data_IF_038618046688
#
_entry.id   IF_038618046688
#
_cell.length_a   1.000
_cell.length_b   1.000
_cell.length_c   1.000
_cell.angle_alpha   90.00
_cell.angle_beta   90.00
_cell.angle_gamma   90.00
#
_symmetry.space_group_name_H-M   'P 1'
#
loop_
_entity.id
_entity.type
_entity.pdbx_description
1 polymer ?
#
# COMPACT_ATOMS: atom_id res chain seq x y z
N UNK A 1 78.46 -1.72 -22.54
CA UNK A 1 78.87 -2.03 -24.53
C UNK A 1 77.98 -2.63 -24.88
N UNK A 2 77.02 -1.40 -25.65
CA UNK A 2 77.15 -1.27 -26.98
C UNK A 2 77.38 -2.53 -28.10
N UNK A 3 76.67 -2.74 -29.26
CA UNK A 3 76.41 -2.19 -30.64
C UNK A 3 75.63 -2.53 -31.15
N UNK A 4 74.61 -2.02 -32.04
CA UNK A 4 74.10 -2.29 -33.37
C UNK A 4 74.49 -1.90 -34.72
N UNK A 5 74.26 -2.39 -35.25
CA UNK A 5 73.96 -2.07 -37.21
C UNK A 5 73.04 -2.87 -37.78
N UNK A 6 72.83 -2.67 -38.83
CA UNK A 6 72.29 -1.18 -39.65
C UNK A 6 71.48 -1.56 -41.15
N UNK A 7 70.35 -0.73 -41.70
CA UNK A 7 69.99 -1.00 -42.77
C UNK A 7 70.52 -0.92 -44.04
N UNK A 8 70.08 -1.14 -45.40
CA UNK A 8 68.88 -0.46 -46.43
C UNK A 8 68.08 -0.95 -46.88
N UNK A 9 67.09 -0.65 -47.71
CA UNK A 9 67.55 0.08 -48.98
C UNK A 9 66.09 1.05 -49.25
N UNK A 10 66.56 2.12 -49.57
CA UNK A 10 65.55 3.35 -50.31
C UNK A 10 64.73 3.19 -51.84
N UNK A 11 63.73 3.53 -51.47
CA UNK A 11 63.57 3.81 -53.34
C UNK A 11 62.86 5.54 -53.16
N UNK A 12 63.36 6.67 -54.05
CA UNK A 12 63.52 8.31 -54.15
C UNK A 12 62.22 8.43 -55.08
N UNK A 13 61.97 9.49 -54.86
CA UNK A 13 61.34 10.86 -55.83
C UNK A 13 60.77 10.72 -56.96
N UNK A 14 59.49 11.48 -56.69
CA UNK A 14 59.69 12.71 -57.59
C UNK A 14 58.59 13.79 -57.36
N UNK A 15 58.88 14.54 -56.72
CA UNK A 15 58.33 16.14 -57.31
C UNK A 15 57.64 16.66 -58.47
N UNK A 16 56.24 17.38 -58.04
CA UNK A 16 55.98 18.62 -58.98
C UNK A 16 54.84 19.51 -58.13
N UNK A 17 55.10 20.72 -57.51
CA UNK A 17 54.74 21.92 -58.20
C UNK A 17 52.96 22.28 -58.89
N UNK A 18 52.28 22.78 -57.72
CA UNK A 18 52.21 24.35 -58.38
C UNK A 18 50.57 25.37 -57.30
N UNK A 19 51.05 26.53 -56.87
CA UNK A 19 49.88 26.86 -56.91
C UNK A 19 48.41 27.42 -56.13
N UNK A 20 48.71 28.27 -54.99
CA UNK A 20 47.89 28.97 -53.86
C UNK A 20 46.61 29.31 -55.20
N UNK A 21 45.12 29.18 -54.99
CA UNK A 21 44.51 30.00 -55.17
C UNK A 21 43.10 29.11 -53.57
N UNK A 22 43.03 30.83 -53.66
CA UNK A 22 42.23 30.80 -52.21
C UNK A 22 40.66 30.77 -53.09
N UNK A 23 40.22 29.90 -52.45
CA UNK A 23 38.75 29.82 -52.53
C UNK A 23 37.94 28.94 -51.29
N UNK A 24 37.48 29.81 -50.62
CA UNK A 24 35.93 29.28 -49.56
C UNK A 24 35.21 28.04 -49.81
N UNK A 25 35.59 27.39 -49.17
CA UNK A 25 34.63 26.13 -49.02
C UNK A 25 33.42 26.40 -48.48
N UNK A 26 32.43 26.72 -48.79
CA UNK A 26 30.87 26.73 -48.26
C UNK A 26 30.55 25.28 -47.39
N UNK A 27 30.59 25.13 -45.77
CA UNK A 27 30.43 24.14 -45.03
C UNK A 27 29.08 23.69 -45.27
N UNK A 28 28.69 22.40 -46.15
CA UNK A 28 27.48 22.23 -46.31
C UNK A 28 27.13 21.22 -44.99
N UNK A 29 26.62 21.61 -43.95
CA UNK A 29 26.04 20.72 -42.51
C UNK A 29 25.13 20.07 -43.58
N UNK A 30 25.68 18.53 -43.90
CA UNK A 30 24.57 17.67 -44.30
C UNK A 30 24.19 16.79 -42.93
N UNK A 31 23.09 17.58 -42.06
CA UNK A 31 22.44 16.79 -40.97
C UNK A 31 21.92 15.30 -41.15
N UNK A 32 21.90 14.22 -41.50
CA UNK A 32 21.75 13.18 -41.91
C UNK A 32 20.81 13.15 -40.39
N UNK A 33 19.50 13.44 -40.65
CA UNK A 33 18.10 13.37 -39.98
C UNK A 33 17.95 11.88 -39.77
N UNK A 34 18.17 11.01 -38.67
CA UNK A 34 17.83 10.03 -38.42
C UNK A 34 16.76 9.99 -37.95
N UNK A 35 15.28 9.49 -39.20
CA UNK A 35 13.54 9.65 -38.55
C UNK A 35 13.39 8.70 -38.02
N UNK A 36 13.85 8.33 -36.58
CA UNK A 36 13.38 7.77 -36.03
C UNK A 36 11.70 7.98 -35.81
N UNK A 37 11.38 6.85 -36.11
CA UNK A 37 9.39 6.65 -35.88
C UNK A 37 9.95 7.16 -33.98
N UNK A 38 9.02 8.20 -33.52
CA UNK A 38 8.77 8.21 -32.01
C UNK A 38 8.13 6.83 -31.70
N UNK A 39 9.32 6.80 -30.76
CA UNK A 39 9.00 5.36 -29.99
C UNK A 39 8.04 5.70 -28.80
N UNK A 40 7.57 7.18 -28.75
CA UNK A 40 6.54 7.74 -27.78
C UNK A 40 5.52 6.60 -27.05
N UNK A 41 5.29 5.29 -28.09
CA UNK A 41 3.84 4.66 -27.85
C UNK A 41 4.74 3.59 -26.86
N UNK A 42 5.55 3.16 -26.95
CA UNK A 42 6.29 2.40 -26.05
C UNK A 42 6.86 2.57 -24.42
N UNK A 43 6.59 3.99 -24.46
CA UNK A 43 6.98 4.34 -22.79
C UNK A 43 6.08 3.33 -22.10
N UNK A 44 6.06 3.06 -20.88
CA UNK A 44 5.35 2.70 -19.94
C UNK A 44 5.26 3.70 -19.42
N UNK A 45 3.73 4.30 -19.21
CA UNK A 45 3.82 5.46 -18.50
C UNK A 45 4.36 5.42 -17.00
N UNK A 46 5.06 5.23 -16.55
CA UNK A 46 5.62 5.60 -15.01
C UNK A 46 5.29 6.37 -14.22
N UNK A 47 3.59 7.12 -14.21
CA UNK A 47 3.25 7.28 -13.52
C UNK A 47 2.34 6.57 -12.31
N UNK A 48 2.35 7.45 -11.42
CA UNK A 48 1.92 6.49 -9.67
C UNK A 48 0.73 5.74 -10.14
N UNK A 49 0.31 4.74 -9.25
CA UNK A 49 -0.84 4.31 -9.74
C UNK A 49 -2.09 5.23 -9.44
N UNK A 50 -3.20 5.01 -9.91
CA UNK A 50 -4.46 5.73 -9.41
C UNK A 50 -5.08 5.33 -7.82
N UNK A 51 -5.59 6.35 -7.34
CA UNK A 51 -6.16 6.10 -6.28
C UNK A 51 -7.04 4.98 -6.51
N UNK A 52 -7.37 3.92 -5.31
CA UNK A 52 -8.48 3.43 -5.18
C UNK A 52 -9.11 3.22 -3.99
N UNK A 53 -10.17 2.51 -4.28
CA UNK A 53 -11.23 2.32 -2.88
C UNK A 53 -11.79 0.94 -2.95
N UNK A 54 -12.02 0.38 -1.44
CA UNK A 54 -13.15 -0.76 -1.23
C UNK A 54 -13.60 -0.34 -0.17
N UNK A 55 -14.75 -1.10 -0.15
CA UNK A 55 -15.81 -0.85 0.93
C UNK A 55 -16.78 -2.38 0.99
N UNK A 56 -16.71 -2.57 2.34
CA UNK A 56 -17.86 -3.43 3.01
C UNK A 56 -18.69 -2.97 4.02
N UNK A 57 -20.34 -3.56 3.78
CA UNK A 57 -21.29 -3.16 4.58
C UNK A 57 -21.94 -4.37 5.11
N UNK A 58 -22.18 -4.49 6.29
CA UNK A 58 -22.61 -5.56 6.99
C UNK A 58 -23.55 -5.50 8.38
N UNK A 59 -24.67 -6.03 8.31
CA UNK A 59 -25.39 -5.91 9.52
C UNK A 59 -25.05 -6.96 10.36
N UNK A 60 -24.52 -6.59 11.78
CA UNK A 60 -24.11 -7.55 12.35
C UNK A 60 -25.23 -7.45 13.51
N UNK A 61 -25.55 -9.07 14.43
CA UNK A 61 -26.35 -9.22 15.78
C UNK A 61 -25.88 -8.65 16.94
N UNK A 62 -25.34 -7.15 17.21
CA UNK A 62 -24.46 -6.71 18.50
C UNK A 62 -24.59 -5.00 18.51
N UNK A 63 -24.28 -4.74 19.66
CA UNK A 63 -24.82 -3.53 20.03
C UNK A 63 -23.95 -3.08 19.66
N UNK A 64 -23.55 -1.32 19.09
CA UNK A 64 -22.27 -0.77 18.96
C UNK A 64 -20.86 -0.97 19.57
N UNK A 65 -21.23 -0.62 20.95
CA UNK A 65 -20.48 -0.69 21.84
C UNK A 65 -19.10 -2.14 21.73
N UNK A 66 -19.59 -3.28 21.94
CA UNK A 66 -18.45 -4.19 21.72
C UNK A 66 -17.82 -4.25 20.59
N UNK A 67 -18.78 -3.98 19.72
CA UNK A 67 -18.21 -3.57 18.12
C UNK A 67 -16.99 -2.60 17.82
N UNK A 68 -17.07 -1.47 18.51
CA UNK A 68 -16.35 -0.50 18.60
C UNK A 68 -14.95 -0.91 19.61
N UNK A 69 -15.34 -0.97 20.40
CA UNK A 69 -14.18 -1.84 21.49
C UNK A 69 -13.19 -3.19 20.91
N UNK A 70 -13.86 -3.56 19.64
CA UNK A 70 -12.96 -4.76 18.64
C UNK A 70 -12.52 -4.18 17.99
N UNK A 71 -12.58 -2.99 17.08
CA UNK A 71 -12.33 -2.10 16.02
C UNK A 71 -11.27 -1.70 16.50
N UNK A 72 -11.13 -1.28 17.82
CA UNK A 72 -10.51 0.08 18.29
C UNK A 72 -9.34 -0.65 18.92
N UNK A 73 -9.20 -2.29 19.31
CA UNK A 73 -8.74 -2.82 19.86
C UNK A 73 -7.85 -3.63 18.86
N UNK A 74 -6.61 -2.62 18.28
CA UNK A 74 -5.50 -3.19 17.02
C UNK A 74 -4.51 -3.75 17.33
N UNK A 75 -3.97 -3.70 18.47
CA UNK A 75 -2.99 -5.08 19.18
C UNK A 75 -3.61 -6.76 18.89
N UNK A 76 -4.60 -6.76 19.36
CA UNK A 76 -5.48 -8.12 18.73
C UNK A 76 -5.50 -8.51 17.65
N UNK A 77 -5.22 -7.30 16.34
CA UNK A 77 -5.80 -7.53 14.59
C UNK A 77 -4.85 -8.64 14.23
N UNK A 78 -3.39 -9.03 14.69
CA UNK A 78 -2.61 -10.36 13.78
C UNK A 78 -3.51 -11.68 14.70
N UNK A 79 -4.11 -12.01 15.47
CA UNK A 79 -4.89 -12.58 15.92
C UNK A 79 -5.95 -13.56 14.96
N UNK A 80 -6.40 -12.69 14.22
CA UNK A 80 -7.90 -13.06 13.76
C UNK A 80 -7.85 -12.46 12.39
N UNK A 81 -6.90 -11.36 12.25
CA UNK A 81 -7.44 -10.81 10.66
C UNK A 81 -6.18 -11.56 9.76
N UNK A 82 -7.28 -11.78 8.61
CA UNK A 82 -6.19 -12.39 7.46
C UNK A 82 -4.88 -11.83 6.90
N UNK A 83 -3.65 -11.75 6.57
CA UNK A 83 -2.77 -11.34 5.68
C UNK A 83 -2.22 -10.29 7.11
N UNK A 84 -1.98 -9.91 8.10
CA UNK A 84 -2.06 -9.42 8.96
C UNK A 84 -0.82 -10.34 10.52
N UNK A 85 0.33 -10.17 9.86
CA UNK A 85 1.23 -11.23 10.43
C UNK A 85 2.06 -10.59 11.87
N UNK A 86 1.22 -9.17 11.89
CA UNK A 86 1.85 -8.41 12.94
C UNK A 86 0.58 -7.07 13.36
N UNK A 87 0.32 -6.67 14.56
CA UNK A 87 -0.67 -5.24 14.79
C UNK A 87 0.14 -4.70 16.06
N UNK A 88 0.21 -3.67 16.31
CA UNK A 88 0.80 -2.82 18.16
C UNK A 88 0.65 -1.72 17.45
N UNK A 89 -0.17 -1.03 18.76
CA UNK A 89 -0.34 0.11 19.15
C UNK A 89 0.89 0.76 19.74
N UNK A 90 1.41 1.89 19.50
CA UNK A 90 2.80 2.73 19.70
C UNK A 90 1.77 4.08 20.56
N UNK A 91 0.76 4.29 20.63
CA UNK A 91 0.79 5.57 21.45
C UNK A 91 -1.29 5.70 21.63
N UNK A 92 -1.43 6.16 22.80
CA UNK A 92 -2.46 6.26 23.34
C UNK A 92 -3.34 7.48 23.63
N UNK A 93 -4.39 8.08 23.44
CA UNK A 93 -5.10 9.22 23.94
C UNK A 93 -4.63 9.11 25.43
N UNK A 94 -4.20 10.23 26.75
CA UNK A 94 -3.58 10.35 27.30
C UNK A 94 -5.37 10.42 28.44
N UNK A 95 -6.34 11.16 27.38
CA UNK A 95 -7.90 11.84 28.23
C UNK A 95 -8.94 10.23 28.07
N UNK A 96 -8.61 9.58 26.89
CA UNK A 96 -9.83 8.30 26.33
C UNK A 96 -9.74 7.52 26.62
N UNK A 97 -7.99 6.85 26.80
CA UNK A 97 -7.19 5.73 26.44
C UNK A 97 -7.34 5.05 24.98
N UNK A 98 -7.59 5.70 24.38
CA UNK A 98 -7.85 5.36 22.47
C UNK A 98 -6.64 5.50 22.12
N UNK A 99 -6.27 3.82 20.90
CA UNK A 99 -4.79 4.25 20.63
C UNK A 99 -5.22 5.71 19.15
N UNK A 100 -3.55 6.29 18.87
CA UNK A 100 -3.64 7.56 18.57
C UNK A 100 -2.92 7.13 17.25
N UNK A 101 -1.70 6.06 17.35
CA UNK A 101 -0.75 5.49 16.65
C UNK A 101 -0.70 4.05 16.78
N UNK A 102 -0.63 3.41 15.81
CA UNK A 102 -0.62 1.89 15.55
C UNK A 102 0.45 1.38 14.48
N UNK A 103 1.34 0.46 14.35
CA UNK A 103 1.36 0.29 12.82
C UNK A 103 1.22 -1.52 13.17
N UNK A 104 1.21 -1.86 11.65
CA UNK A 104 0.25 -3.17 11.01
C UNK A 104 1.47 -3.60 10.06
N UNK A 105 1.91 -5.12 10.26
CA UNK A 105 2.66 -5.59 9.05
C UNK A 105 1.30 -6.65 8.29
N UNK A 106 1.76 -6.51 6.92
CA UNK A 106 0.37 -7.04 6.07
C UNK A 106 1.93 -8.49 5.35
N UNK A 107 1.79 -9.56 5.58
CA UNK A 107 2.25 -10.30 5.11
C UNK A 107 1.44 -11.44 3.57
N UNK A 108 2.73 -11.30 2.58
CA UNK A 108 1.45 -12.25 1.48
C UNK A 108 2.56 -12.82 0.46
N UNK A 109 2.32 -14.03 0.70
CA UNK A 109 3.66 -15.16 0.03
C UNK A 109 4.98 -14.81 0.05
N UNK A 110 5.90 -14.69 -0.34
CA UNK A 110 7.39 -14.03 0.22
C UNK A 110 7.80 -12.77 0.80
N UNK A 111 6.68 -11.55 0.43
CA UNK A 111 6.36 -10.32 0.53
C UNK A 111 5.90 -10.26 2.20
N UNK A 112 6.50 -9.03 2.82
CA UNK A 112 6.19 -8.69 4.38
C UNK A 112 6.09 -6.96 4.28
N UNK A 113 5.57 -6.27 4.41
CA UNK A 113 5.49 -4.92 4.05
C UNK A 113 4.56 -4.20 5.85
N UNK A 114 5.26 -3.03 6.42
CA UNK A 114 4.86 -2.54 7.33
C UNK A 114 4.78 -1.40 7.29
N UNK A 115 3.66 -0.51 8.25
CA UNK A 115 2.88 0.76 7.77
C UNK A 115 2.63 1.26 9.15
N UNK A 116 2.85 2.43 9.36
CA UNK A 116 2.38 2.97 10.86
C UNK A 116 1.00 3.95 10.22
N UNK A 117 0.25 4.23 10.90
CA UNK A 117 -1.03 4.66 11.09
C UNK A 117 -1.48 5.46 12.49
N UNK A 118 -1.87 6.65 11.40
CA UNK A 118 -2.43 8.03 13.17
C UNK A 118 -3.70 7.33 13.28
N UNK A 119 -4.13 7.56 14.15
CA UNK A 119 -5.56 6.59 14.67
C UNK A 119 -6.33 7.86 15.21
N UNK A 120 -7.65 7.65 15.06
CA UNK A 120 -8.94 8.97 15.52
C UNK A 120 -9.79 7.36 15.92
N UNK A 121 -10.15 7.46 17.21
CA UNK A 121 -11.61 6.89 17.91
C UNK A 121 -12.26 8.08 18.43
N UNK A 122 -13.35 7.87 17.89
CA UNK A 122 -14.66 8.51 18.47
C UNK A 122 -16.00 8.02 18.65
N UNK A 123 -16.24 7.45 19.96
CA UNK A 123 -17.46 6.60 20.39
C UNK A 123 -18.24 7.35 20.15
N UNK A 124 -18.56 8.54 20.51
CA UNK A 124 -20.12 9.62 20.32
C UNK A 124 -20.19 9.19 19.11
N UNK A 125 -19.52 9.24 18.21
CA UNK A 125 -19.83 9.13 16.73
C UNK A 125 -19.78 7.83 16.21
N UNK A 126 -19.27 6.61 17.09
CA UNK A 126 -19.26 5.68 16.53
C UNK A 126 -18.32 5.36 15.14
N UNK A 127 -17.15 5.73 15.33
CA UNK A 127 -16.22 6.31 14.51
C UNK A 127 -15.11 5.75 14.78
N UNK A 128 -13.75 4.50 13.78
CA UNK A 128 -12.55 4.68 13.92
C UNK A 128 -11.98 4.87 12.85
N UNK A 129 -10.61 5.70 12.82
CA UNK A 129 -10.45 5.97 11.37
C UNK A 129 -8.74 5.74 11.65
N UNK A 130 -8.10 5.06 10.47
CA UNK A 130 -6.73 5.40 10.48
C UNK A 130 -6.38 6.07 9.38
N UNK A 131 -4.59 7.09 9.30
CA UNK A 131 -4.34 7.28 8.37
C UNK A 131 -2.84 6.94 8.02
N UNK A 132 -2.45 6.42 6.76
CA UNK A 132 -0.93 6.08 7.40
C UNK A 132 -0.55 6.76 5.63
N UNK A 133 0.81 6.90 5.17
CA UNK A 133 1.29 7.33 4.07
C UNK A 133 2.47 9.10 4.43
N UNK A 134 2.47 9.55 3.67
CA UNK A 134 3.61 10.87 3.67
C UNK A 134 2.78 11.73 4.18
N UNK A 135 1.61 11.59 3.47
CA UNK A 135 0.56 12.95 4.29
C UNK A 135 0.47 12.64 5.54
N UNK A 136 -0.07 11.83 5.93
CA UNK A 136 -0.07 11.28 7.34
C UNK A 136 0.96 11.42 8.43
N UNK A 137 2.19 11.07 7.98
CA UNK A 137 3.26 11.24 9.17
C UNK A 137 3.85 12.23 9.20
N UNK A 138 4.19 12.94 7.96
CA UNK A 138 4.39 14.22 7.91
C UNK A 138 5.97 14.58 8.88
N UNK A 139 6.77 12.90 9.07
CA UNK A 139 8.20 12.79 9.93
C UNK A 139 8.96 12.52 8.66
N UNK A 140 8.88 13.53 7.73
CA UNK A 140 10.32 13.03 6.92
C UNK A 140 11.12 13.87 7.75
N UNK A 141 12.14 13.62 8.52
CA UNK A 141 13.38 13.89 9.49
C UNK A 141 14.35 14.06 8.20
N UNK A 142 14.53 15.04 7.49
CA UNK A 142 16.09 14.93 6.60
C UNK A 142 17.17 14.52 6.87
N UNK A 143 17.29 13.33 6.73
CA UNK A 143 18.86 12.27 6.94
C UNK A 143 18.60 11.01 7.54
N UNK A 144 17.01 11.02 7.94
CA UNK A 144 16.82 9.33 8.84
C UNK A 144 17.23 8.24 7.51
N UNK A 145 18.26 7.63 7.24
CA UNK A 145 17.84 6.17 6.58
C UNK A 145 17.42 5.53 7.44
N UNK A 146 16.37 5.10 8.02
CA UNK A 146 15.54 4.13 8.43
C UNK A 146 14.60 3.55 7.38
N UNK A 147 15.37 2.50 6.69
CA UNK A 147 14.64 1.51 5.90
C UNK A 147 13.47 1.10 5.98
N UNK A 148 12.23 1.80 5.19
CA UNK A 148 10.98 1.76 5.47
C UNK A 148 10.02 2.54 4.96
N UNK A 149 9.96 3.09 3.59
CA UNK A 149 8.96 4.29 3.48
C UNK A 149 7.97 3.35 2.80
N UNK A 150 7.31 4.03 3.36
CA UNK A 150 5.30 3.04 3.58
C UNK A 150 5.10 2.87 2.02
N UNK A 151 4.71 1.72 1.56
CA UNK A 151 4.18 1.43 0.44
C UNK A 151 3.32 2.21 0.04
N UNK A 152 2.37 2.85 0.34
CA UNK A 152 1.24 3.80 0.36
C UNK A 152 1.45 4.89 0.50
N UNK A 153 1.43 5.91 -0.87
CA UNK A 153 1.42 7.30 -1.10
C UNK A 153 0.59 7.92 0.30
N UNK A 154 -0.88 7.26 0.17
CA UNK A 154 -1.58 7.87 1.26
C UNK A 154 -2.57 5.95 1.13
N UNK A 155 -3.42 5.82 2.46
CA UNK A 155 -4.03 4.86 3.04
C UNK A 155 -4.97 5.12 4.62
N UNK A 156 -6.41 5.29 3.72
CA UNK A 156 -7.14 5.93 4.71
C UNK A 156 -8.35 4.37 5.14
N UNK A 157 -8.39 4.01 6.15
CA UNK A 157 -9.69 3.58 6.49
C UNK A 157 -10.24 3.59 7.52
N UNK A 158 -11.90 3.93 6.95
CA UNK A 158 -12.84 4.30 7.92
C UNK A 158 -13.45 3.05 8.01
N UNK A 159 -13.85 2.98 9.79
CA UNK A 159 -15.15 2.17 10.13
C UNK A 159 -16.41 3.22 10.78
N UNK A 160 -17.73 2.91 9.99
CA UNK A 160 -18.50 3.26 11.05
C UNK A 160 -19.34 2.51 11.40
N UNK A 161 -20.05 2.47 12.80
CA UNK A 161 -21.52 2.33 13.23
C UNK A 161 -22.58 3.06 13.18
N UNK A 162 -23.42 1.73 12.81
CA UNK A 162 -24.77 2.58 13.01
C UNK A 162 -25.86 1.84 14.06
N UNK A 163 -25.92 2.14 15.17
CA UNK A 163 -27.49 1.65 15.41
C UNK A 163 -28.39 1.79 15.09
N UNK A 164 -28.82 -0.06 14.54
CA UNK A 164 -29.98 -0.56 14.32
C UNK A 164 -31.43 -0.20 14.85
N UNK A 165 -32.46 -0.41 15.01
CA UNK A 165 -33.59 -0.28 15.59
C UNK A 165 -33.65 -1.66 16.01
N UNK A 166 -34.26 -2.14 17.43
CA UNK A 166 -34.08 -3.12 17.45
C UNK A 166 -34.98 -3.95 17.14
N UNK A 167 -35.44 -5.33 16.53
CA UNK A 167 -36.12 -6.16 16.04
C UNK A 167 -37.24 -6.05 17.03
N UNK A 168 -38.89 -6.70 17.19
CA UNK A 168 -39.52 -7.32 17.91
C UNK A 168 -39.64 -8.17 19.11
N UNK A 169 -37.86 -8.95 18.72
CA UNK A 169 -37.48 -9.98 20.04
C UNK A 169 -36.57 -9.18 20.25
N UNK A 170 -36.35 -7.60 20.86
CA UNK A 170 -35.29 -6.97 21.81
C UNK A 170 -33.67 -6.61 21.65
N UNK A 171 -33.72 -7.39 20.14
CA UNK A 171 -32.36 -7.62 19.65
C UNK A 171 -31.70 -6.29 19.60
N UNK A 172 -30.55 -5.98 19.75
CA UNK A 172 -29.54 -5.10 19.39
C UNK A 172 -29.01 -5.24 17.97
N UNK A 173 -28.91 -4.32 17.08
CA UNK A 173 -28.19 -4.54 15.86
C UNK A 173 -27.61 -3.68 15.66
N UNK A 174 -26.41 -3.32 14.54
CA UNK A 174 -25.96 -2.83 14.26
C UNK A 174 -25.03 -2.63 13.18
N UNK A 175 -25.32 -1.86 11.86
CA UNK A 175 -24.86 -1.52 10.47
C UNK A 175 -23.65 -1.08 10.37
N UNK A 176 -21.98 -2.17 10.01
CA UNK A 176 -20.93 -1.90 9.79
C UNK A 176 -20.52 -1.25 8.76
N UNK A 177 -20.06 -0.30 8.07
CA UNK A 177 -19.57 0.26 6.99
C UNK A 177 -17.97 0.30 7.23
N UNK A 178 -17.08 -0.67 6.57
CA UNK A 178 -15.89 -0.27 6.16
C UNK A 178 -15.58 0.17 5.10
N UNK A 179 -14.72 1.34 4.89
CA UNK A 179 -14.07 1.68 3.76
C UNK A 179 -12.90 1.94 3.99
N UNK A 180 -11.67 1.51 2.74
CA UNK A 180 -10.71 1.70 2.60
C UNK A 180 -10.01 2.31 1.43
N UNK A 181 -9.28 3.33 1.35
CA UNK A 181 -9.18 4.14 0.25
C UNK A 181 -7.41 4.37 -0.02
N UNK A 182 -6.91 4.17 -0.91
CA UNK A 182 -5.77 3.92 -0.50
C UNK A 182 -4.87 4.33 -2.08
N UNK A 183 -3.53 4.47 -2.39
CA UNK A 183 -2.42 4.52 -3.41
C UNK A 183 -1.60 3.91 -3.24
N UNK A 184 -0.79 3.51 -3.92
CA UNK A 184 0.52 2.41 -4.11
C UNK A 184 1.52 3.77 -4.38
N UNK A 185 2.95 3.68 -3.80
CA UNK A 185 3.78 4.68 -4.83
C UNK A 185 4.46 4.13 -6.32
N UNK A 186 4.72 2.65 -6.04
CA UNK A 186 5.01 1.93 -7.19
C UNK A 186 4.18 1.23 -7.56
N UNK A 187 3.67 1.32 -9.15
CA UNK A 187 3.24 0.06 -9.99
C UNK A 187 3.52 -1.44 -9.83
N UNK A 188 4.26 -1.50 -9.55
CA UNK A 188 5.05 -3.09 -8.89
C UNK A 188 4.16 -3.43 -7.65
N UNK A 189 4.43 -2.65 -6.45
CA UNK A 189 3.78 -2.66 -5.92
C UNK A 189 2.01 -2.67 -5.56
N UNK A 190 1.00 -1.91 -6.44
CA UNK A 190 -0.03 -2.02 -7.18
C UNK A 190 -0.53 -3.36 -7.84
N UNK A 191 1.00 -3.83 -8.78
CA UNK A 191 0.49 -5.03 -9.23
C UNK A 191 0.38 -6.37 -8.67
N UNK A 192 1.87 -6.27 -7.58
CA UNK A 192 1.78 -7.26 -6.16
C UNK A 192 0.29 -7.56 -5.63
N UNK A 193 -0.04 -6.41 -5.03
CA UNK A 193 -1.09 -6.28 -3.89
C UNK A 193 -2.58 -6.60 -4.76
N UNK A 194 -2.68 -6.71 -5.82
CA UNK A 194 -4.32 -6.59 -6.76
C UNK A 194 -5.01 -7.44 -6.59
N UNK A 195 -4.20 -8.80 -6.31
CA UNK A 195 -4.84 -9.85 -5.78
C UNK A 195 -5.46 -9.97 -4.48
N UNK A 196 -4.95 -9.06 -3.40
CA UNK A 196 -5.23 -9.23 -1.89
C UNK A 196 -6.10 -8.45 -1.62
N UNK A 197 -6.47 -6.54 -2.83
CA UNK A 197 -7.22 -6.17 -2.35
C UNK A 197 -8.71 -6.69 -2.97
N UNK A 198 -8.82 -7.94 -4.07
CA UNK A 198 -10.11 -7.84 -3.74
C UNK A 198 -11.04 -8.78 -3.11
N UNK A 199 -9.93 -8.97 -2.06
CA UNK A 199 -10.66 -10.04 -1.01
C UNK A 199 -10.75 -9.56 0.11
N UNK A 200 -10.02 -8.47 0.42
CA UNK A 200 -9.30 -8.01 1.85
C UNK A 200 -10.84 -7.30 2.48
N UNK A 201 -11.74 -6.67 1.68
CA UNK A 201 -12.61 -5.59 2.30
C UNK A 201 -13.66 -6.95 2.81
N UNK A 202 -14.20 -7.95 2.14
CA UNK A 202 -15.11 -8.70 2.92
C UNK A 202 -14.78 -9.74 3.87
N UNK A 203 -13.36 -10.48 3.58
CA UNK A 203 -12.66 -11.21 4.68
C UNK A 203 -12.34 -10.20 5.76
N UNK A 204 -12.20 -9.71 5.77
CA UNK A 204 -12.23 -8.54 7.00
C UNK A 204 -13.26 -8.18 8.06
N UNK A 205 -14.50 -8.24 7.12
CA UNK A 205 -15.83 -7.82 8.10
C UNK A 205 -16.18 -9.36 8.70
N UNK A 206 -15.91 -10.50 7.51
CA UNK A 206 -15.76 -11.64 8.44
C UNK A 206 -15.21 -11.84 9.65
N UNK A 207 -13.92 -11.29 9.33
CA UNK A 207 -12.97 -12.22 10.36
C UNK A 207 -13.28 -11.08 12.03
N UNK A 208 -13.78 -10.11 11.76
CA UNK A 208 -14.33 -9.06 13.19
C UNK A 208 -15.66 -10.11 13.20
N UNK A 209 -16.75 -10.25 12.52
CA UNK A 209 -18.12 -10.81 12.69
C UNK A 209 -17.74 -12.00 14.04
N UNK A 210 -16.14 -13.01 13.36
CA UNK A 210 -16.31 -13.80 13.83
C UNK A 210 -15.81 -14.19 15.47
N UNK A 211 -14.76 -12.82 14.84
CA UNK A 211 -13.80 -12.29 16.63
C UNK A 211 -15.22 -12.02 17.69
N UNK A 212 -15.96 -11.40 17.33
CA UNK A 212 -17.07 -11.18 18.03
C UNK A 212 -17.88 -12.04 19.03
N UNK A 213 -18.39 -12.88 18.11
CA UNK A 213 -18.89 -14.34 18.48
C UNK A 213 -17.82 -15.21 18.94
N UNK A 214 -16.79 -15.27 19.41
CA UNK A 214 -15.43 -15.54 19.60
C UNK A 214 -15.48 -15.10 21.10
N UNK A 215 -15.24 -14.14 21.22
CA UNK A 215 -14.98 -13.19 22.16
C UNK A 215 -16.52 -13.46 23.13
N UNK A 216 -17.19 -13.44 22.50
CA UNK A 216 -18.74 -13.32 23.27
C UNK A 216 -19.06 -15.13 23.59
N UNK A 217 -18.66 -15.95 23.34
CA UNK A 217 -18.93 -17.48 23.21
C UNK A 217 -17.86 -17.46 25.04
N UNK A 218 -17.52 -16.91 25.27
CA UNK A 218 -16.64 -16.76 26.44
C UNK A 218 -17.79 -16.40 27.57
N UNK A 219 -18.85 -16.19 27.55
CA UNK A 219 -20.06 -15.63 28.06
C UNK A 219 -21.55 -16.26 27.60
N UNK A 220 -21.39 -17.10 27.11
CA UNK A 220 -22.75 -17.62 25.94
C UNK A 220 -22.15 -19.13 26.53
N UNK A 221 -21.42 -19.76 26.92
CA UNK A 221 -21.40 -21.62 27.49
C UNK A 221 -23.22 -22.25 28.02
N UNK A 222 -24.07 -20.82 28.31
CA UNK A 222 -24.96 -20.82 29.51
C UNK A 222 -26.30 -21.05 28.82
N UNK A 223 -26.14 -20.86 27.12
CA UNK A 223 -27.35 -20.33 26.15
C UNK A 223 -27.58 -21.37 25.07
N UNK A 224 -27.30 -22.31 24.56
CA UNK A 224 -28.32 -22.95 23.68
C UNK A 224 -27.69 -23.14 22.45
N UNK A 225 -26.70 -23.82 21.96
CA UNK A 225 -25.89 -23.84 21.17
C UNK A 225 -26.70 -24.88 19.89
N UNK A 226 -27.56 -24.18 19.35
CA UNK A 226 -28.13 -24.80 18.08
C UNK A 226 -28.26 -24.26 16.93
N UNK A 227 -28.31 -22.93 16.92
CA UNK A 227 -28.48 -22.06 15.59
C UNK A 227 -27.05 -21.32 14.93
N UNK A 228 -26.31 -21.60 14.86
CA UNK A 228 -25.10 -21.24 14.01
C UNK A 228 -24.60 -22.15 12.55
N UNK A 229 -24.81 -23.68 13.09
CA UNK A 229 -24.31 -24.04 12.06
C UNK A 229 -24.85 -23.92 10.41
N UNK A 230 -26.36 -23.21 10.97
CA UNK A 230 -27.27 -23.31 9.46
C UNK A 230 -26.50 -21.93 8.89
N UNK A 231 -25.96 -20.87 9.12
CA UNK A 231 -25.37 -19.88 8.32
C UNK A 231 -23.88 -20.04 8.06
N UNK A 232 -23.52 -21.40 8.09
CA UNK A 232 -21.52 -21.50 7.21
C UNK A 232 -21.80 -22.56 6.67
N UNK A 233 -23.34 -23.21 6.01
CA UNK A 233 -23.36 -24.10 4.97
C UNK A 233 -24.19 -23.94 3.96
N UNK A 234 -24.44 -22.12 3.39
CA UNK A 234 -24.36 -21.55 2.27
C UNK A 234 -22.93 -20.59 1.29
N UNK A 235 -21.93 -21.40 1.25
CA UNK A 235 -21.25 -21.14 0.13
C UNK A 235 -20.64 -22.60 0.09
#
# INVERSE_FOLDING_TARGET
MRVAPLTPLLRTATRSQHTTFSARPIIISQKRQFNLPSLSSFAPQFSAPEPRSLSATRTLPFGPSPLFQTISSIDAYKDFLPFLTESKVTAHDPKTGYPTRAYLTIGYGPLSETFESKVECDETKWFVGARSGDIALQHKQPGSNTKGECIFEHLDTIWKLEPLKSNSNGGERTKVDLTVRFQFRSPLHAAMMTAVESQMAGLMIEAFEKRMIEGGRSNWVDMGVQRIEKYISVF
#
